data_IF_134073887296
#
_entry.id   IF_134073887296
#
_cell.length_a   1.000
_cell.length_b   1.000
_cell.length_c   1.000
_cell.angle_alpha   90.00
_cell.angle_beta   90.00
_cell.angle_gamma   90.00
#
_symmetry.space_group_name_H-M   'P 1'
#
loop_
_entity.id
_entity.type
_entity.pdbx_description
1 polymer ?
#
# COMPACT_ATOMS: atom_id res chain seq x y z
N UNK A 1 -19.82 -9.34 9.09
CA UNK A 1 -18.91 -8.37 10.51
C UNK A 1 -17.97 -7.74 8.75
N UNK A 2 -18.56 -6.30 9.12
CA UNK A 2 -17.60 -5.38 8.24
C UNK A 2 -16.44 -5.10 8.33
N UNK A 3 -15.01 -5.35 7.41
CA UNK A 3 -13.82 -4.95 8.20
C UNK A 3 -13.76 -3.77 6.98
N UNK A 4 -12.59 -2.56 7.17
CA UNK A 4 -11.60 -2.18 6.19
C UNK A 4 -10.64 -2.59 5.88
N UNK A 5 -10.58 -3.03 4.44
CA UNK A 5 -9.61 -3.44 3.76
C UNK A 5 -9.01 -2.01 2.77
N UNK A 6 -7.64 -2.04 2.50
CA UNK A 6 -7.06 -1.66 1.65
C UNK A 6 -6.78 -2.02 0.49
N UNK A 7 -6.11 -0.77 -0.49
CA UNK A 7 -5.79 -1.11 -1.91
C UNK A 7 -4.57 0.28 -1.24
N UNK A 8 -3.24 -0.49 -1.73
CA UNK A 8 -1.93 0.57 -1.45
C UNK A 8 -1.29 0.05 -2.42
N UNK A 9 -0.71 1.16 -3.02
CA UNK A 9 -0.02 1.49 -3.96
C UNK A 9 1.91 2.09 -3.66
N UNK A 10 2.94 1.07 -4.19
CA UNK A 10 4.04 1.23 -3.56
C UNK A 10 4.55 2.31 -4.82
N UNK A 11 4.91 3.40 -5.11
CA UNK A 11 5.27 4.09 -6.00
C UNK A 11 6.41 4.17 -5.92
N UNK A 12 7.44 3.73 -7.38
CA UNK A 12 8.84 3.19 -7.16
C UNK A 12 9.48 3.88 -8.51
N UNK A 13 10.20 4.66 -8.40
CA UNK A 13 10.82 5.44 -9.33
C UNK A 13 12.26 5.88 -9.30
N UNK A 14 13.18 5.20 -10.28
CA UNK A 14 14.41 4.56 -10.20
C UNK A 14 14.71 4.15 -9.57
N UNK A 15 14.21 3.17 -8.82
CA UNK A 15 14.49 2.43 -7.84
C UNK A 15 14.45 2.85 -6.03
N UNK A 16 13.75 3.76 -6.28
CA UNK A 16 13.56 4.31 -4.84
C UNK A 16 12.17 4.40 -4.53
N UNK A 17 11.41 3.70 -2.89
CA UNK A 17 10.19 4.29 -2.49
C UNK A 17 9.95 5.70 -2.68
N UNK A 18 9.39 6.40 -3.55
CA UNK A 18 9.40 7.70 -3.24
C UNK A 18 8.01 8.54 -2.81
N UNK A 19 6.68 7.35 -2.97
CA UNK A 19 5.48 7.12 -1.91
C UNK A 19 4.47 6.67 -2.13
N UNK A 20 4.00 6.56 -1.25
CA UNK A 20 2.38 5.87 -1.16
C UNK A 20 1.14 6.18 -1.22
N UNK A 21 0.09 5.54 -2.10
CA UNK A 21 -1.42 6.03 -1.93
C UNK A 21 -1.93 4.76 -1.58
N UNK A 22 -3.07 4.96 -0.96
CA UNK A 22 -3.85 4.42 -0.56
C UNK A 22 -5.85 4.28 -0.97
N UNK A 23 -6.53 3.48 -1.08
CA UNK A 23 -7.66 3.19 -0.54
C UNK A 23 -8.71 2.80 -0.18
N UNK A 24 -8.89 3.19 0.99
CA UNK A 24 -9.86 2.64 1.77
C UNK A 24 -11.50 1.93 1.28
N UNK A 25 -12.09 0.91 1.83
CA UNK A 25 -13.02 0.46 1.52
C UNK A 25 -13.76 -0.76 2.46
N UNK A 26 -15.18 -0.42 3.70
CA UNK A 26 -15.65 -1.11 4.43
C UNK A 26 -16.50 -2.27 3.59
N UNK A 27 -16.45 -3.56 3.90
CA UNK A 27 -16.68 -4.68 3.08
C UNK A 27 -16.48 -6.04 4.19
N UNK A 28 -17.77 -6.48 3.88
CA UNK A 28 -18.17 -8.03 4.15
C UNK A 28 -17.71 -9.54 3.35
N UNK A 29 -17.57 -10.37 3.53
CA UNK A 29 -17.47 -12.11 3.32
C UNK A 29 -15.93 -12.22 3.71
N UNK A 30 -15.58 -13.62 2.72
CA UNK A 30 -14.37 -14.22 3.28
C UNK A 30 -13.32 -13.36 2.32
N UNK A 31 -12.38 -13.73 2.85
CA UNK A 31 -10.59 -12.90 3.06
C UNK A 31 -10.58 -12.95 1.38
N UNK A 32 -10.73 -14.18 0.58
CA UNK A 32 -10.01 -14.35 -0.81
C UNK A 32 -11.63 -13.47 -1.86
N UNK A 33 -12.89 -12.81 -1.65
CA UNK A 33 -13.29 -12.44 -1.96
C UNK A 33 -13.26 -10.70 -1.93
N UNK A 34 -12.74 -10.16 -0.74
CA UNK A 34 -12.54 -9.13 -0.57
C UNK A 34 -10.51 -8.67 -1.26
N UNK A 35 -10.17 -9.62 -1.22
CA UNK A 35 -8.97 -9.77 -2.00
C UNK A 35 -9.20 -9.44 -3.55
N UNK A 36 -10.22 -10.58 -4.15
CA UNK A 36 -10.26 -9.95 -5.37
C UNK A 36 -10.86 -9.14 -6.15
N UNK A 37 -11.81 -8.55 -5.25
CA UNK A 37 -12.35 -6.98 -5.18
C UNK A 37 -11.13 -6.02 -5.38
N UNK A 38 -10.72 -6.06 -4.15
CA UNK A 38 -9.17 -5.23 -4.35
C UNK A 38 -8.57 -5.22 -5.24
N UNK A 39 -8.32 -6.39 -5.95
CA UNK A 39 -7.37 -6.72 -7.27
C UNK A 39 -8.00 -5.86 -8.28
N UNK A 40 -9.42 -6.17 -8.66
CA UNK A 40 -10.49 -5.98 -9.37
C UNK A 40 -10.48 -4.61 -9.51
N UNK A 41 -9.91 -3.65 -8.62
CA UNK A 41 -9.81 -2.15 -8.29
C UNK A 41 -8.51 -1.31 -8.33
N UNK A 42 -7.53 -2.01 -8.42
CA UNK A 42 -6.17 -1.62 -8.33
C UNK A 42 -5.78 -0.47 -9.30
N UNK A 43 -6.55 -0.60 -10.75
CA UNK A 43 -5.86 0.16 -11.71
C UNK A 43 -6.88 1.25 -12.10
N UNK A 44 -8.22 1.35 -11.35
CA UNK A 44 -9.07 2.49 -11.67
C UNK A 44 -8.80 2.90 -9.65
N UNK A 45 -8.50 2.43 -8.99
CA UNK A 45 -8.46 3.56 -7.54
C UNK A 45 -6.92 3.87 -7.46
N UNK A 46 -5.92 3.62 -8.67
CA UNK A 46 -5.05 4.27 -8.50
C UNK A 46 -5.17 5.69 -8.79
N UNK A 47 -6.09 6.52 -9.33
CA UNK A 47 -6.31 7.70 -10.04
C UNK A 47 -7.23 8.53 -9.19
N UNK A 48 -7.92 8.19 -7.83
CA UNK A 48 -8.27 8.62 -6.74
C UNK A 48 -8.17 8.35 -5.87
N UNK A 49 -6.36 7.37 -5.33
CA UNK A 49 -5.93 7.37 -4.18
C UNK A 49 -5.64 8.27 -3.24
N UNK A 50 -5.61 8.51 -2.40
CA UNK A 50 -5.02 9.07 -1.52
C UNK A 50 -3.71 9.27 -1.54
N UNK A 51 -2.76 10.15 -1.24
CA UNK A 51 -1.46 10.02 -1.14
C UNK A 51 -0.96 10.38 0.27
N UNK A 52 0.20 9.79 0.02
CA UNK A 52 1.13 10.02 1.33
C UNK A 52 2.81 9.72 1.11
N UNK A 53 3.38 10.48 1.96
CA UNK A 53 4.77 10.51 2.06
C UNK A 53 5.47 9.39 2.41
N UNK A 54 6.74 8.94 1.27
CA UNK A 54 7.21 7.87 1.49
C UNK A 54 8.26 7.97 2.94
N UNK A 55 8.59 6.77 3.58
CA UNK A 55 9.29 7.29 4.88
C UNK A 55 11.10 7.61 4.04
N UNK A 56 11.53 8.66 4.56
CA UNK A 56 12.85 8.90 4.05
C UNK A 56 14.12 9.12 5.35
N UNK A 57 15.19 9.36 5.13
CA UNK A 57 16.25 9.39 6.31
C UNK A 57 16.32 10.34 7.01
N UNK A 58 17.19 10.69 7.71
CA UNK A 58 17.27 11.98 8.61
C UNK A 58 17.88 13.14 7.40
N UNK A 59 18.25 12.57 6.27
CA UNK A 59 18.79 13.84 4.91
C UNK A 59 17.39 14.15 3.80
N UNK A 60 16.53 13.52 4.20
CA UNK A 60 15.36 13.26 3.13
C UNK A 60 15.41 12.31 2.15
N UNK A 61 16.28 11.68 2.07
CA UNK A 61 16.78 10.37 0.86
C UNK A 61 15.44 9.12 1.04
N UNK A 62 15.31 8.87 -0.17
CA UNK A 62 14.11 8.18 0.05
C UNK A 62 14.76 6.71 0.05
N UNK A 63 13.89 5.76 0.14
CA UNK A 63 14.34 4.70 0.60
C UNK A 63 14.73 3.14 -0.51
N UNK A 64 15.58 2.85 -1.17
CA UNK A 64 15.75 2.03 -2.03
C UNK A 64 14.84 0.68 -1.93
N UNK A 65 14.10 0.82 -3.00
CA UNK A 65 13.32 -0.64 -3.18
C UNK A 65 13.24 -1.97 -2.48
N UNK A 66 14.87 -2.27 -2.63
CA UNK A 66 15.71 -3.71 -2.52
C UNK A 66 15.52 -3.82 -0.43
N UNK A 67 15.64 -2.28 -0.27
CA UNK A 67 15.38 -2.52 1.02
C UNK A 67 14.44 -2.25 1.90
N UNK A 68 13.52 -1.75 1.02
CA UNK A 68 11.57 -1.70 1.68
C UNK A 68 11.87 -2.85 1.26
N UNK A 69 12.09 -4.20 0.55
CA UNK A 69 11.38 -5.63 -0.11
C UNK A 69 11.72 -6.24 1.43
N UNK A 70 13.14 -6.11 1.81
CA UNK A 70 14.12 -6.96 2.95
C UNK A 70 12.63 -6.82 4.30
N UNK A 71 12.37 -5.37 4.14
CA UNK A 71 12.01 -5.10 5.48
C UNK A 71 10.55 -5.53 5.77
N UNK A 72 9.89 -5.56 4.24
CA UNK A 72 8.41 -6.43 4.50
C UNK A 72 8.39 -7.99 4.07
N UNK A 73 9.41 -8.48 3.55
CA UNK A 73 9.64 -9.75 3.92
C UNK A 73 10.33 -10.35 5.34
N UNK A 74 10.35 -9.57 5.96
CA UNK A 74 10.41 -9.37 7.39
C UNK A 74 9.68 -9.45 8.60
N UNK A 75 7.97 -9.04 7.94
CA UNK A 75 7.00 -8.82 8.57
C UNK A 75 6.90 -7.50 8.97
N UNK A 76 7.66 -6.38 9.02
CA UNK A 76 7.48 -4.93 9.12
C UNK A 76 6.50 -4.17 8.06
N UNK A 77 5.36 -4.70 7.57
CA UNK A 77 4.65 -4.09 6.87
C UNK A 77 3.76 -3.13 7.60
N UNK A 78 3.08 -3.60 9.25
CA UNK A 78 2.77 -2.13 9.78
C UNK A 78 3.24 -1.02 10.35
N UNK A 79 4.77 -1.14 10.12
CA UNK A 79 5.54 -0.15 10.74
C UNK A 79 5.92 0.52 9.08
N UNK A 80 6.15 0.05 8.13
CA UNK A 80 6.14 0.78 6.94
C UNK A 80 5.19 1.70 6.29
N UNK A 81 3.60 1.28 6.67
CA UNK A 81 2.65 1.61 6.45
C UNK A 81 1.33 2.51 7.60
N UNK A 82 2.43 2.64 8.68
CA UNK A 82 1.21 2.92 9.72
C UNK A 82 1.14 4.48 9.42
N UNK A 83 1.62 5.65 8.72
CA UNK A 83 0.85 6.50 8.31
C UNK A 83 -0.92 6.66 7.87
N UNK A 84 -0.90 4.86 7.13
CA UNK A 84 -1.75 4.87 6.16
C UNK A 84 -3.07 3.94 7.42
N UNK A 85 -2.21 3.09 7.93
CA UNK A 85 -3.38 2.36 9.00
C UNK A 85 -3.54 3.81 9.68
N UNK A 86 -3.40 4.20 10.48
CA UNK A 86 -3.37 5.22 11.56
C UNK A 86 -4.78 6.64 10.43
N UNK A 87 -4.57 7.07 9.49
CA UNK A 87 -5.24 7.67 8.43
C UNK A 87 -7.06 6.82 8.39
N UNK A 88 -6.46 6.04 8.00
CA UNK A 88 -7.99 5.05 7.98
C UNK A 88 -8.39 4.01 9.00
N UNK A 89 -8.07 4.18 9.90
CA UNK A 89 -8.73 3.62 11.32
C UNK A 89 -8.16 2.17 11.48
N UNK A 90 -7.54 1.66 10.87
CA UNK A 90 -7.65 0.06 10.39
C UNK A 90 -7.02 -0.87 11.69
N UNK A 91 -7.34 -2.02 12.02
CA UNK A 91 -6.85 -2.74 12.89
C UNK A 91 -5.19 -3.51 12.90
N UNK A 92 -4.98 -3.94 13.46
CA UNK A 92 -2.98 -4.31 13.70
C UNK A 92 -2.91 -5.16 11.78
N UNK A 93 -4.08 -6.02 12.30
CA UNK A 93 -3.55 -6.65 11.02
C UNK A 93 -4.71 -6.52 9.86
N UNK A 94 -4.99 -5.61 9.26
CA UNK A 94 -5.47 -5.03 8.01
C UNK A 94 -5.40 -5.84 6.43
N UNK A 95 -6.56 -6.56 6.04
CA UNK A 95 -6.34 -7.33 4.74
C UNK A 95 -6.37 -5.71 3.89
N UNK A 96 -4.94 -6.67 2.90
CA UNK A 96 -4.84 -5.28 2.06
C UNK A 96 -4.11 -5.92 0.99
N UNK A 97 -4.31 -5.13 -0.19
CA UNK A 97 -3.54 -5.38 -1.55
C UNK A 97 -2.44 -4.37 -1.80
N UNK A 98 -1.17 -4.85 -2.03
CA UNK A 98 -0.25 -4.13 -1.89
C UNK A 98 0.04 -3.86 -3.89
N UNK A 99 0.04 -2.74 -4.23
CA UNK A 99 0.24 -3.17 -6.02
C UNK A 99 1.45 -2.04 -6.13
N UNK A 100 2.48 -2.57 -6.90
CA UNK A 100 3.71 -1.76 -6.82
C UNK A 100 3.78 -1.14 -8.47
N UNK A 101 3.81 0.45 -8.52
CA UNK A 101 3.65 1.73 -9.60
C UNK A 101 5.45 1.61 -9.73
N UNK A 102 5.64 1.35 -10.73
CA UNK A 102 7.01 1.04 -11.16
C UNK A 102 7.33 2.20 -12.56
N UNK A 103 8.05 3.66 -12.17
CA UNK A 103 8.38 4.46 -13.30
C UNK A 103 7.00 4.87 -14.06
N UNK A 104 5.98 4.95 -13.77
CA UNK A 104 4.60 4.99 -13.49
C UNK A 104 3.59 4.28 -14.23
N UNK A 105 4.44 3.19 -14.36
CA UNK A 105 3.29 1.85 -14.94
C UNK A 105 2.72 0.99 -13.35
N UNK A 106 1.83 1.08 -13.60
CA UNK A 106 0.79 -0.22 -12.60
C UNK A 106 1.16 -1.67 -13.03
N UNK A 107 1.85 -2.26 -12.18
CA UNK A 107 2.32 -4.12 -11.80
C UNK A 107 1.04 -4.41 -11.30
N UNK A 108 -0.33 -4.45 -12.05
CA UNK A 108 -1.42 -5.17 -11.19
C UNK A 108 -1.43 -7.12 -11.63
N UNK A 109 -1.52 -7.88 -11.17
CA UNK A 109 -1.96 -9.09 -12.01
C UNK A 109 -3.25 -9.97 -11.29
#
# INVERSE_FOLDING_TARGET
>A
MNEIILNIYLIINDGFVVEFRAVAYEREGGDDRKIEFLKSKAVEDYNKSYRFDAPSDKSGRHMPYNKFAKLEARGKQFELFEEIFGNFGVPENPLICVTPVVDGKILSN
#
